data_IF_514103015725
#
_entry.id   IF_514103015725
#
_cell.length_a   1.000
_cell.length_b   1.000
_cell.length_c   1.000
_cell.angle_alpha   90.00
_cell.angle_beta   90.00
_cell.angle_gamma   90.00
#
_symmetry.space_group_name_H-M   'P 1'
#
loop_
_entity.id
_entity.type
_entity.pdbx_description
1 polymer ?
#
# COMPACT_ATOMS: atom_id res chain seq x y z
N UNK A 1 -22.96 45.41 -33.42
CA UNK A 1 -22.41 44.30 -33.37
C UNK A 1 -22.59 43.87 -31.99
N UNK A 2 -23.60 42.66 -32.39
CA UNK A 2 -24.27 41.95 -31.43
C UNK A 2 -23.57 40.60 -31.02
N UNK A 3 -22.70 40.61 -30.23
CA UNK A 3 -22.10 39.37 -29.92
C UNK A 3 -22.63 38.32 -29.62
N UNK A 4 -23.22 37.29 -30.33
CA UNK A 4 -24.33 36.00 -29.78
C UNK A 4 -23.90 35.44 -28.55
N UNK A 5 -24.68 35.54 -27.46
CA UNK A 5 -24.77 34.45 -26.23
C UNK A 5 -24.15 33.05 -26.11
N UNK A 6 -24.80 32.91 -27.15
CA UNK A 6 -24.16 31.17 -27.42
C UNK A 6 -22.50 31.10 -27.56
N UNK A 7 -22.19 32.16 -28.71
CA UNK A 7 -20.72 31.70 -29.09
C UNK A 7 -19.97 32.16 -27.55
N UNK A 8 -20.11 32.78 -26.96
CA UNK A 8 -19.62 33.46 -25.65
C UNK A 8 -19.48 31.93 -24.36
N UNK A 9 -20.67 31.58 -24.31
CA UNK A 9 -20.73 30.05 -23.53
C UNK A 9 -19.54 28.91 -23.99
N UNK A 10 -19.99 28.65 -25.17
CA UNK A 10 -19.05 27.90 -25.86
C UNK A 10 -17.45 28.32 -25.89
N UNK A 11 -17.25 29.20 -26.07
CA UNK A 11 -15.71 29.90 -25.81
C UNK A 11 -15.17 29.89 -24.62
N UNK A 12 -16.12 29.78 -23.37
CA UNK A 12 -15.95 29.78 -21.85
C UNK A 12 -15.51 28.47 -21.44
N UNK A 13 -16.40 27.63 -21.78
CA UNK A 13 -16.33 26.02 -21.73
C UNK A 13 -15.10 25.45 -22.02
N UNK A 14 -15.01 25.63 -23.79
CA UNK A 14 -13.57 25.69 -24.36
C UNK A 14 -12.58 25.44 -24.08
N UNK A 15 -12.43 26.95 -22.89
CA UNK A 15 -11.54 27.82 -22.36
C UNK A 15 -11.27 26.98 -20.84
N UNK A 16 -12.32 26.32 -19.95
CA UNK A 16 -11.75 25.91 -18.70
C UNK A 16 -11.61 24.52 -19.25
N UNK A 17 -12.18 23.39 -20.16
CA UNK A 17 -11.45 22.19 -20.60
C UNK A 17 -10.15 22.08 -20.70
N UNK A 18 -9.42 23.55 -21.63
CA UNK A 18 -8.05 23.19 -21.95
C UNK A 18 -7.72 24.07 -20.58
N UNK A 19 -7.61 24.71 -19.38
CA UNK A 19 -7.51 25.02 -18.35
C UNK A 19 -7.18 23.64 -17.26
N UNK A 20 -8.47 22.56 -17.16
CA UNK A 20 -8.96 21.56 -16.99
C UNK A 20 -7.29 20.04 -17.08
N UNK A 21 -7.46 20.66 -18.66
CA UNK A 21 -6.03 19.54 -18.97
C UNK A 21 -4.56 20.07 -19.07
N UNK A 22 -4.31 21.26 -18.52
CA UNK A 22 -3.17 21.67 -18.26
C UNK A 22 -3.11 21.40 -17.04
N UNK A 23 -3.55 21.51 -15.81
CA UNK A 23 -3.30 21.30 -14.47
C UNK A 23 -3.19 19.68 -14.25
N UNK A 24 -4.17 19.16 -15.10
CA UNK A 24 -3.84 17.42 -15.39
C UNK A 24 -2.28 17.12 -15.59
N UNK A 25 -1.49 17.99 -17.03
CA UNK A 25 0.05 17.50 -17.21
C UNK A 25 0.34 17.83 -16.40
N UNK A 26 0.40 19.10 -15.52
CA UNK A 26 1.60 19.72 -14.43
C UNK A 26 1.67 19.08 -13.10
N UNK A 27 0.51 18.27 -12.83
CA UNK A 27 0.60 17.09 -11.80
C UNK A 27 0.82 15.97 -11.98
N UNK A 28 0.54 15.61 -13.37
CA UNK A 28 1.40 14.27 -13.84
C UNK A 28 2.69 14.57 -13.81
N UNK A 29 3.20 15.41 -14.78
CA UNK A 29 4.40 15.87 -15.43
C UNK A 29 5.80 16.15 -13.82
N UNK A 30 5.10 16.33 -12.77
CA UNK A 30 5.84 16.36 -11.14
C UNK A 30 5.74 15.56 -10.92
N UNK A 31 5.50 13.98 -11.06
CA UNK A 31 5.88 12.86 -10.60
C UNK A 31 7.09 12.28 -11.47
N UNK A 32 7.45 12.39 -12.59
CA UNK A 32 8.50 12.02 -13.18
C UNK A 32 10.37 12.84 -13.23
N UNK A 33 9.88 13.62 -12.49
CA UNK A 33 11.26 14.57 -12.45
C UNK A 33 12.23 13.81 -10.93
N UNK A 34 11.45 13.30 -10.17
CA UNK A 34 12.39 13.01 -8.84
C UNK A 34 12.94 11.94 -8.65
N UNK A 35 13.54 11.39 -10.04
CA UNK A 35 14.16 9.86 -10.22
C UNK A 35 16.26 10.18 -10.38
N UNK A 36 15.62 11.73 -10.85
CA UNK A 36 17.27 11.89 -11.52
C UNK A 36 17.79 12.96 -11.65
N UNK A 37 18.30 13.36 -10.21
CA UNK A 37 19.44 14.33 -10.55
C UNK A 37 20.65 14.15 -9.31
N UNK A 38 21.52 14.14 -9.57
CA UNK A 38 22.69 14.04 -8.12
C UNK A 38 23.72 15.17 -8.04
N UNK A 39 23.51 15.92 -7.10
CA UNK A 39 24.22 17.13 -7.19
C UNK A 39 24.03 18.19 -5.64
N UNK A 40 24.81 17.75 -4.85
CA UNK A 40 25.38 18.29 -3.74
C UNK A 40 24.62 19.65 -2.97
N UNK A 41 24.09 20.55 -2.58
CA UNK A 41 23.52 21.47 -1.91
C UNK A 41 23.95 21.49 0.25
N UNK A 42 24.78 22.88 0.59
CA UNK A 42 25.52 22.84 1.41
C UNK A 42 24.98 22.92 2.69
N UNK A 43 25.86 22.35 3.67
CA UNK A 43 26.11 22.15 5.52
C UNK A 43 24.91 23.25 5.91
N UNK A 44 24.21 22.84 6.67
CA UNK A 44 23.28 23.77 7.28
C UNK A 44 24.32 23.61 8.83
N UNK A 45 24.12 24.63 9.30
CA UNK A 45 25.20 24.94 10.86
C UNK A 45 24.68 24.07 11.88
N UNK A 46 25.41 23.59 12.82
CA UNK A 46 25.13 22.75 14.00
C UNK A 46 23.86 22.54 14.85
N UNK A 47 23.46 21.74 15.11
CA UNK A 47 22.13 22.50 16.29
C UNK A 47 22.54 21.72 17.30
N UNK A 48 21.80 22.37 18.23
CA UNK A 48 22.51 21.79 19.80
C UNK A 48 21.53 20.01 20.17
N UNK A 49 22.16 19.24 20.55
CA UNK A 49 21.45 18.16 20.72
C UNK A 49 20.59 18.24 22.54
N UNK A 50 19.04 17.56 21.54
CA UNK A 50 18.63 17.67 22.67
C UNK A 50 19.10 16.52 23.60
N UNK A 51 18.15 16.51 24.99
CA UNK A 51 19.26 15.36 25.96
C UNK A 51 18.17 14.35 25.10
N UNK A 52 18.85 13.40 25.55
CA UNK A 52 18.09 11.50 25.08
C UNK A 52 17.61 11.17 25.94
N UNK A 53 16.16 10.74 25.60
CA UNK A 53 14.86 10.62 26.19
C UNK A 53 15.61 8.93 26.77
N UNK A 54 14.92 8.81 28.23
CA UNK A 54 15.73 7.53 28.81
C UNK A 54 15.93 6.47 28.32
N UNK A 55 16.23 5.15 28.72
CA UNK A 55 16.42 3.92 27.70
C UNK A 55 14.95 3.05 28.16
N UNK A 56 14.17 3.09 27.71
CA UNK A 56 12.68 2.34 27.32
C UNK A 56 13.87 0.64 27.27
N UNK A 57 13.37 0.07 28.81
CA UNK A 57 14.06 -1.50 28.60
C UNK A 57 12.77 -2.36 28.09
N UNK A 58 13.37 -2.73 26.72
CA UNK A 58 12.79 -3.18 26.41
C UNK A 58 12.91 -5.02 26.57
N UNK A 59 12.33 -5.31 27.78
CA UNK A 59 12.06 -6.91 27.78
C UNK A 59 11.61 -7.60 26.41
N UNK A 60 12.26 -8.01 26.26
CA UNK A 60 11.76 -9.38 24.66
C UNK A 60 11.05 -10.21 25.27
N UNK A 61 9.82 -9.59 24.88
CA UNK A 61 8.30 -10.73 25.18
C UNK A 61 8.50 -10.95 23.71
N UNK A 62 8.19 -12.51 23.94
CA UNK A 62 7.99 -13.49 22.69
C UNK A 62 6.74 -12.74 21.96
N UNK A 63 6.77 -13.20 20.63
CA UNK A 63 5.79 -13.24 19.54
C UNK A 63 5.22 -14.28 20.17
N UNK A 64 3.88 -14.22 20.14
CA UNK A 64 2.63 -15.27 20.38
C UNK A 64 3.04 -15.88 18.48
N UNK A 65 3.33 -17.40 18.90
CA UNK A 65 3.09 -17.94 18.00
C UNK A 65 2.06 -18.80 17.87
N UNK A 66 1.71 -18.54 16.54
CA UNK A 66 0.17 -19.50 15.45
C UNK A 66 0.23 -19.89 14.50
N UNK A 67 -0.49 -20.51 14.64
CA UNK A 67 -0.01 -21.91 13.76
C UNK A 67 -0.67 -21.39 11.82
N UNK A 68 0.28 -21.63 11.20
CA UNK A 68 -0.60 -21.61 9.68
C UNK A 68 -1.64 -22.26 9.51
N UNK A 69 -2.51 -20.65 8.95
CA UNK A 69 -3.81 -21.36 8.22
C UNK A 69 -3.75 -21.75 6.93
N UNK A 70 -4.55 -22.86 6.75
CA UNK A 70 -4.32 -23.72 5.23
C UNK A 70 -4.68 -22.42 4.07
N UNK A 71 -4.09 -22.70 3.06
CA UNK A 71 -3.97 -22.03 1.84
C UNK A 71 -5.50 -22.23 1.50
N UNK A 72 -6.60 -21.27 1.15
CA UNK A 72 -7.90 -21.26 0.61
C UNK A 72 -7.30 -21.02 -1.02
N UNK A 73 -7.64 -21.78 -1.87
CA UNK A 73 -7.52 -20.91 -3.05
C UNK A 73 -8.02 -19.89 -3.55
N UNK A 74 -7.56 -18.62 -4.01
CA UNK A 74 -8.04 -17.55 -4.04
C UNK A 74 -8.55 -17.80 -5.66
N UNK A 75 -9.67 -17.68 -5.72
CA UNK A 75 -10.24 -17.98 -7.58
C UNK A 75 -9.69 -16.66 -8.48
N UNK A 76 -9.19 -16.53 -9.61
CA UNK A 76 -8.57 -16.26 -10.01
C UNK A 76 -10.03 -15.03 -10.45
N UNK A 77 -10.30 -13.59 -10.04
CA UNK A 77 -10.89 -12.73 -10.66
C UNK A 77 -11.42 -12.17 -11.96
N UNK A 78 -11.58 -13.07 -12.82
CA UNK A 78 -11.65 -13.11 -14.04
C UNK A 78 -12.71 -12.06 -14.67
N UNK A 79 -13.61 -11.81 -13.69
CA UNK A 79 -14.55 -10.86 -13.74
C UNK A 79 -14.08 -9.26 -13.53
N UNK A 80 -13.25 -9.01 -12.80
CA UNK A 80 -12.28 -7.84 -12.21
C UNK A 80 -11.26 -7.58 -13.51
N UNK A 81 -10.86 -8.37 -14.36
CA UNK A 81 -9.65 -7.77 -15.09
C UNK A 81 -10.54 -7.25 -16.36
N UNK A 82 -11.88 -8.24 -16.86
CA UNK A 82 -12.85 -7.82 -17.40
C UNK A 82 -13.38 -6.56 -17.04
N UNK A 83 -13.80 -6.01 -16.16
CA UNK A 83 -14.40 -4.64 -15.77
C UNK A 83 -13.31 -3.94 -15.62
N UNK A 84 -12.50 -3.68 -15.69
CA UNK A 84 -11.30 -2.77 -15.41
C UNK A 84 -10.48 -2.17 -17.10
N UNK A 85 -10.67 -4.09 -17.54
CA UNK A 85 -10.18 -3.26 -18.99
C UNK A 85 -11.71 -2.98 -20.08
N UNK A 86 -12.95 -3.34 -19.34
CA UNK A 86 -14.32 -2.25 -19.70
C UNK A 86 -14.50 -1.36 -19.25
N UNK A 87 -13.98 -0.80 -18.25
CA UNK A 87 -13.80 0.41 -17.18
C UNK A 87 -13.25 1.95 -18.57
N UNK A 88 -12.73 1.54 -19.15
CA UNK A 88 -11.92 2.48 -19.71
C UNK A 88 -11.35 4.23 -19.03
N UNK A 89 -11.88 4.97 -19.45
CA UNK A 89 -10.87 6.38 -18.89
C UNK A 89 -12.61 7.51 -18.40
N UNK A 90 -13.72 6.44 -19.28
CA UNK A 90 -14.85 7.09 -18.90
C UNK A 90 -15.61 6.17 -17.76
N UNK A 91 -15.03 5.04 -16.92
CA UNK A 91 -15.84 4.46 -16.23
C UNK A 91 -16.82 4.88 -14.91
N UNK A 92 -17.41 4.46 -15.19
CA UNK A 92 -18.92 4.67 -14.64
C UNK A 92 -18.91 4.05 -13.14
N UNK A 93 -19.19 5.36 -12.18
CA UNK A 93 -19.48 5.54 -10.65
C UNK A 93 -20.03 3.86 -10.13
N UNK A 94 -21.00 3.30 -10.64
CA UNK A 94 -21.04 2.16 -10.53
C UNK A 94 -19.78 1.14 -10.46
N UNK A 95 -19.01 1.16 -11.45
CA UNK A 95 -17.94 0.30 -11.78
C UNK A 95 -16.82 0.80 -11.18
N UNK A 96 -16.79 2.25 -10.45
CA UNK A 96 -15.70 2.27 -9.56
C UNK A 96 -16.40 1.82 -7.98
N UNK A 97 -17.52 1.82 -7.67
CA UNK A 97 -18.12 1.16 -6.10
C UNK A 97 -17.79 -0.58 -6.95
N UNK A 98 -17.79 -0.83 -7.57
CA UNK A 98 -17.75 -2.69 -7.73
C UNK A 98 -15.70 -2.81 -7.78
N UNK A 99 -14.74 -1.86 -8.15
CA UNK A 99 -13.59 -2.27 -7.75
C UNK A 99 -12.98 -2.13 -6.26
N UNK A 100 -14.49 -1.71 -5.39
CA UNK A 100 -13.93 -2.19 -3.73
C UNK A 100 -15.11 -2.61 -3.11
N UNK A 101 -15.68 -3.61 -3.69
CA UNK A 101 -17.02 -4.30 -2.80
C UNK A 101 -16.49 -5.20 -2.28
N UNK A 102 -15.41 -5.69 -2.29
CA UNK A 102 -15.34 -7.18 -1.42
C UNK A 102 -14.56 -6.39 0.03
N UNK A 103 -13.40 -5.42 -0.40
CA UNK A 103 -13.12 -4.59 1.10
C UNK A 103 -14.26 -3.93 1.81
N UNK A 104 -15.08 -3.69 0.87
CA UNK A 104 -16.41 -3.33 1.96
C UNK A 104 -17.56 -4.02 2.25
N UNK A 105 -17.40 -5.55 1.78
CA UNK A 105 -18.05 -6.01 2.49
C UNK A 105 -17.15 -6.82 4.10
N UNK A 106 -16.23 -6.77 3.90
CA UNK A 106 -14.86 -7.13 4.91
C UNK A 106 -15.15 -6.20 5.92
N UNK A 107 -15.15 -5.28 5.40
CA UNK A 107 -14.62 -3.88 6.66
C UNK A 107 -16.34 -3.94 6.88
N UNK A 108 -17.62 -4.00 6.53
CA UNK A 108 -19.03 -4.28 7.39
C UNK A 108 -19.04 -5.44 8.49
N UNK A 109 -18.15 -6.20 7.83
CA UNK A 109 -17.95 -7.54 8.75
C UNK A 109 -17.72 -7.07 9.52
N UNK A 110 -16.54 -6.56 9.92
CA UNK A 110 -15.86 -5.90 11.47
C UNK A 110 -16.58 -5.18 11.77
N UNK A 111 -17.35 -4.21 11.09
CA UNK A 111 -17.98 -3.37 11.59
C UNK A 111 -19.51 -4.00 13.03
N UNK A 112 -19.90 -5.23 12.44
CA UNK A 112 -21.16 -6.14 12.50
C UNK A 112 -20.57 -6.92 14.26
N UNK A 113 -19.44 -7.57 13.53
CA UNK A 113 -18.37 -8.62 14.59
C UNK A 113 -18.12 -7.22 15.60
N UNK A 114 -17.43 -6.23 15.81
CA UNK A 114 -16.71 -5.30 16.98
C UNK A 114 -18.01 -4.91 17.70
N UNK A 115 -19.16 -3.77 16.89
CA UNK A 115 -19.74 -3.01 17.31
C UNK A 115 -19.26 -1.74 17.02
N UNK A 116 -20.23 -0.66 16.71
CA UNK A 116 -20.02 0.89 15.64
C UNK A 116 -18.90 1.12 16.84
N UNK A 117 -18.64 1.17 17.60
CA UNK A 117 -17.88 2.45 18.63
C UNK A 117 -16.42 1.54 18.80
N UNK A 118 -16.11 0.24 19.04
CA UNK A 118 -15.10 -0.87 18.70
C UNK A 118 -14.26 -0.58 17.28
N UNK A 119 -15.16 -0.91 16.43
CA UNK A 119 -15.57 -0.43 15.11
C UNK A 119 -14.32 1.16 14.66
N UNK A 120 -14.86 1.98 15.36
CA UNK A 120 -14.80 3.34 15.05
C UNK A 120 -13.00 3.43 15.49
N UNK A 121 -12.66 3.11 16.93
CA UNK A 121 -11.59 2.30 17.43
C UNK A 121 -10.94 2.28 16.84
N UNK A 122 -11.34 1.08 16.11
CA UNK A 122 -9.82 0.20 15.00
C UNK A 122 -9.49 1.45 13.90
N UNK A 123 -10.82 1.83 13.39
CA UNK A 123 -10.67 3.09 12.01
C UNK A 123 -9.40 4.27 12.47
N UNK A 124 -10.03 4.81 14.05
CA UNK A 124 -8.96 5.88 14.27
C UNK A 124 -7.58 5.62 14.52
N UNK A 125 -7.07 4.18 14.79
CA UNK A 125 -5.67 3.55 14.75
C UNK A 125 -5.52 3.95 13.35
N UNK A 126 -6.48 2.94 12.30
CA UNK A 126 -5.99 3.42 10.59
C UNK A 126 -5.78 4.15 10.51
N UNK A 127 -6.42 5.20 10.52
CA UNK A 127 -6.17 6.64 9.52
C UNK A 127 -5.40 7.16 10.40
N UNK A 128 -4.69 7.12 11.45
CA UNK A 128 -3.52 8.47 12.23
C UNK A 128 -2.69 7.20 12.13
N UNK A 129 -2.53 5.95 11.64
CA UNK A 129 -1.42 5.07 11.71
C UNK A 129 -0.84 5.21 9.67
N UNK A 130 -1.84 5.31 9.41
CA UNK A 130 -1.54 4.95 7.47
C UNK A 130 -0.32 6.19 7.13
N UNK A 131 -0.31 6.77 7.63
CA UNK A 131 0.51 8.74 7.17
C UNK A 131 0.68 9.26 8.31
N UNK A 132 1.59 10.12 8.59
CA UNK A 132 2.90 10.08 7.30
C UNK A 132 3.69 8.85 7.61
N UNK A 133 4.17 8.36 6.40
CA UNK A 133 5.11 7.05 6.58
C UNK A 133 6.17 7.55 7.16
N UNK A 134 6.75 6.13 7.77
CA UNK A 134 8.07 6.32 8.47
C UNK A 134 8.08 7.37 9.94
N UNK A 135 6.91 7.44 10.01
CA UNK A 135 6.82 8.56 11.77
C UNK A 135 6.60 7.62 12.30
N UNK A 136 7.14 7.78 13.54
CA UNK A 136 7.50 6.91 15.02
C UNK A 136 5.93 6.45 15.59
N UNK A 137 5.23 7.92 15.28
CA UNK A 137 4.27 7.79 16.06
C UNK A 137 3.03 7.21 15.11
N UNK A 138 2.95 7.35 13.95
CA UNK A 138 2.36 6.62 12.54
C UNK A 138 2.30 4.91 13.05
N UNK A 139 3.71 4.46 13.15
CA UNK A 139 3.87 3.19 13.31
C UNK A 139 3.36 2.90 14.50
N UNK A 140 3.34 3.14 15.78
CA UNK A 140 3.17 2.84 16.96
C UNK A 140 1.21 2.83 16.85
N UNK A 141 1.02 3.63 16.07
CA UNK A 141 -0.95 3.19 16.00
C UNK A 141 -1.14 1.97 15.29
N UNK A 142 -0.20 1.85 14.44
CA UNK A 142 -0.59 0.32 13.59
C UNK A 142 -0.50 -0.77 13.90
N UNK A 143 0.56 -0.40 15.14
CA UNK A 143 1.27 -1.84 16.12
C UNK A 143 0.12 -1.75 17.18
N UNK A 144 -0.52 -0.78 17.57
CA UNK A 144 -1.64 -0.50 18.43
C UNK A 144 -2.73 -1.66 17.64
N UNK A 145 -3.13 -1.14 16.72
CA UNK A 145 -4.36 -1.38 16.11
C UNK A 145 -3.88 -3.56 15.51
N UNK A 146 -2.93 -3.83 15.30
CA UNK A 146 -2.40 -4.98 15.29
C UNK A 146 -2.95 -6.11 16.57
N UNK A 147 -2.48 -5.04 18.02
CA UNK A 147 -2.71 -5.80 18.81
C UNK A 147 -3.73 -5.98 19.17
N UNK A 148 -4.92 -4.49 19.69
CA UNK A 148 -6.14 -4.56 20.29
C UNK A 148 -7.20 -5.01 18.71
N UNK A 149 -6.86 -5.22 17.81
CA UNK A 149 -8.25 -5.70 16.38
C UNK A 149 -7.03 -6.70 15.96
N UNK A 150 -6.26 -7.91 16.45
CA UNK A 150 -5.78 -8.76 15.86
C UNK A 150 -6.88 -9.82 14.34
N UNK A 151 -7.83 -9.83 14.78
CA UNK A 151 -8.79 -10.79 13.62
C UNK A 151 -9.62 -10.16 12.74
N UNK A 152 -8.98 -8.34 12.53
CA UNK A 152 -9.54 -7.85 11.66
C UNK A 152 -9.01 -7.70 10.01
N UNK A 153 -10.20 -7.31 9.22
CA UNK A 153 -9.33 -7.09 7.84
C UNK A 153 -8.42 -6.44 8.07
N UNK A 154 -8.46 -5.04 8.89
CA UNK A 154 -7.73 -3.81 8.72
C UNK A 154 -6.44 -4.13 9.51
N UNK A 155 -6.45 -5.67 10.41
CA UNK A 155 -5.02 -5.94 10.74
C UNK A 155 -3.79 -6.52 9.64
N UNK A 156 -4.53 -6.73 8.42
CA UNK A 156 -3.65 -7.71 7.86
C UNK A 156 -3.25 -5.84 7.11
N UNK A 157 -4.02 -5.16 6.56
CA UNK A 157 -3.78 -4.13 6.04
C UNK A 157 -2.80 -3.02 7.03
N UNK A 158 -2.20 -2.88 8.12
CA UNK A 158 -1.54 -2.46 8.97
C UNK A 158 -0.61 -3.19 9.03
N UNK A 159 -0.43 -4.48 9.12
CA UNK A 159 0.80 -5.36 8.94
C UNK A 159 1.74 -5.00 7.31
N UNK A 160 0.94 -4.87 6.52
CA UNK A 160 1.29 -4.42 5.28
C UNK A 160 2.10 -3.09 5.14
N UNK A 161 1.27 -2.21 5.66
CA UNK A 161 1.66 -0.42 6.06
C UNK A 161 2.91 -0.79 7.06
N UNK A 162 2.96 -1.71 8.47
CA UNK A 162 4.19 -1.09 8.92
C UNK A 162 5.33 -1.88 8.36
N UNK A 163 5.46 -2.13 7.44
CA UNK A 163 6.60 -2.52 6.45
C UNK A 163 6.93 -1.70 5.74
N UNK A 164 5.85 -0.75 5.05
CA UNK A 164 6.48 0.08 4.42
C UNK A 164 7.07 1.70 5.19
N UNK A 165 6.06 1.31 6.38
CA UNK A 165 7.08 2.29 7.40
C UNK A 165 7.89 2.31 7.60
N UNK A 166 8.38 1.13 7.87
CA UNK A 166 9.94 0.61 8.26
C UNK A 166 10.73 0.75 7.94
N UNK A 167 10.49 0.68 6.77
CA UNK A 167 11.42 0.97 5.10
C UNK A 167 11.73 2.50 5.07
N UNK A 168 10.96 3.15 5.33
CA UNK A 168 10.99 5.04 5.65
C UNK A 168 11.36 5.53 6.87
N UNK A 169 11.51 4.52 7.84
CA UNK A 169 11.71 4.88 9.41
C UNK A 169 13.55 5.64 9.04
N UNK A 170 13.82 7.05 8.42
CA UNK A 170 15.67 7.02 8.35
C UNK A 170 16.05 6.66 9.36
N UNK A 171 15.82 7.40 10.74
CA UNK A 171 16.51 7.17 11.97
C UNK A 171 17.10 5.82 12.37
N UNK A 172 16.80 4.74 11.38
CA UNK A 172 17.54 3.19 11.33
C UNK A 172 18.32 2.82 10.93
N UNK A 173 19.35 2.53 11.02
CA UNK A 173 20.29 1.49 9.75
C UNK A 173 19.80 0.70 8.81
N UNK A 174 20.13 1.06 7.19
CA UNK A 174 19.10 -0.35 6.83
C UNK A 174 18.42 -1.47 7.05
N UNK A 175 19.63 -2.17 7.47
CA UNK A 175 19.57 -3.76 7.64
C UNK A 175 18.51 -3.67 8.78
N UNK A 176 18.25 -3.02 9.82
CA UNK A 176 17.52 -2.77 10.80
C UNK A 176 15.91 -2.45 10.26
N UNK A 177 15.47 -1.60 9.15
CA UNK A 177 14.77 -1.65 8.86
C UNK A 177 14.08 -2.93 8.20
N UNK A 178 14.87 -3.34 7.14
CA UNK A 178 14.77 -4.44 6.37
C UNK A 178 14.08 -5.73 6.97
N UNK A 179 14.82 -5.83 7.82
CA UNK A 179 14.81 -6.91 9.12
C UNK A 179 13.34 -6.89 9.96
N UNK A 180 12.84 -5.27 10.14
CA UNK A 180 11.72 -5.21 10.66
C UNK A 180 10.03 -5.30 9.70
N UNK A 181 10.90 -4.87 8.70
CA UNK A 181 9.83 -4.78 7.23
C UNK A 181 9.28 -6.34 7.05
N UNK A 182 10.65 -7.22 6.96
CA UNK A 182 10.29 -8.28 6.26
C UNK A 182 9.58 -9.09 7.60
N UNK A 183 9.40 -8.93 8.98
CA UNK A 183 8.62 -9.70 9.52
C UNK A 183 7.43 -8.46 9.40
N UNK A 184 7.11 -7.73 9.46
CA UNK A 184 5.39 -7.41 9.40
C UNK A 184 5.14 -8.64 7.50
N UNK A 185 5.91 -7.77 6.92
CA UNK A 185 5.33 -8.60 5.08
C UNK A 185 5.39 -9.98 5.38
N UNK A 186 5.71 -10.64 6.13
CA UNK A 186 5.66 -12.05 6.27
C UNK A 186 4.75 -13.00 7.14
N UNK A 187 4.38 -11.36 8.21
CA UNK A 187 3.21 -11.67 8.87
C UNK A 187 2.03 -11.74 8.13
N UNK A 188 1.80 -10.60 6.71
CA UNK A 188 0.72 -10.96 6.14
C UNK A 188 0.32 -12.16 5.04
N UNK A 189 1.87 -12.41 4.58
CA UNK A 189 1.58 -13.85 3.70
C UNK A 189 1.02 -14.85 5.31
N UNK A 190 1.20 -14.94 5.76
CA UNK A 190 1.17 -15.85 7.23
C UNK A 190 0.16 -16.08 7.86
N UNK A 191 0.06 -14.73 8.28
CA UNK A 191 -2.18 -14.75 9.27
C UNK A 191 -2.57 -14.32 8.39
N UNK A 192 -2.58 -12.98 7.95
CA UNK A 192 -3.35 -12.16 7.01
C UNK A 192 -3.62 -12.23 5.49
N UNK A 193 -3.51 -13.42 5.10
CA UNK A 193 -3.45 -13.89 3.35
C UNK A 193 -4.49 -13.22 3.18
N UNK A 194 -5.88 -13.37 3.69
CA UNK A 194 -7.08 -12.86 2.77
C UNK A 194 -7.07 -12.08 3.02
N UNK A 195 -6.26 -11.04 3.72
CA UNK A 195 -6.82 -9.50 3.56
C UNK A 195 -6.60 -9.00 2.36
N UNK A 196 -7.53 -7.67 2.25
CA UNK A 196 -7.78 -6.86 0.99
C UNK A 196 -8.09 -5.34 1.47
N UNK A 197 -6.97 -4.70 1.25
CA UNK A 197 -6.85 -3.56 1.16
C UNK A 197 -8.07 -2.43 0.48
N UNK A 198 -7.89 -1.20 0.75
CA UNK A 198 -8.93 -0.22 -0.15
C UNK A 198 -8.56 -0.53 -1.57
N UNK A 199 -9.27 -0.69 -2.38
CA UNK A 199 -9.83 -0.90 -3.84
C UNK A 199 -9.27 -2.52 -4.19
N UNK A 200 -9.83 -3.48 -3.03
CA UNK A 200 -9.79 -4.41 -3.59
C UNK A 200 -8.03 -5.07 -3.37
N UNK A 201 -6.89 -4.27 -2.95
CA UNK A 201 -5.53 -4.34 -2.90
C UNK A 201 -5.26 -6.11 -2.61
N UNK A 202 -5.16 -7.06 -2.62
CA UNK A 202 -4.48 -8.05 -2.26
C UNK A 202 -3.59 -8.16 -1.00
N UNK A 203 -3.53 -8.13 -0.16
CA UNK A 203 -2.05 -7.32 0.91
C UNK A 203 -1.38 -8.48 0.93
N UNK A 204 -1.52 -9.66 0.66
CA UNK A 204 -0.36 -11.11 0.72
C UNK A 204 0.26 -10.76 -0.59
N UNK A 205 -0.08 -10.74 -1.63
CA UNK A 205 0.48 -10.70 -2.80
C UNK A 205 1.93 -9.35 -3.10
N UNK A 206 0.94 -8.12 -2.67
CA UNK A 206 1.67 -7.22 -2.61
C UNK A 206 3.17 -7.27 -1.45
N UNK A 207 2.97 -7.74 -0.26
CA UNK A 207 3.72 -7.77 0.49
C UNK A 207 4.87 -8.81 0.24
N UNK A 208 4.65 -9.90 -0.64
CA UNK A 208 5.48 -10.41 -0.97
C UNK A 208 6.18 -9.70 -2.39
N UNK A 209 5.34 -8.85 -2.93
CA UNK A 209 5.95 -7.78 -3.88
C UNK A 209 7.13 -6.94 -3.12
N UNK A 210 6.78 -6.85 -2.41
CA UNK A 210 7.06 -5.22 -1.27
C UNK A 210 8.69 -6.55 -0.47
N UNK A 211 8.98 -7.53 -0.13
CA UNK A 211 9.56 -8.74 0.30
C UNK A 211 10.83 -8.98 -0.72
N UNK A 212 10.21 -8.87 -1.72
CA UNK A 212 11.23 -9.20 -3.34
C UNK A 212 12.11 -7.71 -2.95
N UNK A 213 11.22 -6.54 -3.68
CA UNK A 213 11.65 -5.62 -3.88
C UNK A 213 12.71 -4.77 -2.78
N UNK A 214 12.60 -4.76 -1.29
CA UNK A 214 13.60 -4.19 -0.39
C UNK A 214 14.19 -4.93 0.50
N UNK A 215 13.84 -6.58 0.50
CA UNK A 215 14.57 -7.39 1.14
C UNK A 215 15.43 -8.13 0.36
N UNK A 216 14.91 -9.16 -0.10
CA UNK A 216 15.15 -10.35 -0.25
C UNK A 216 16.11 -10.22 -2.21
N UNK A 217 15.84 -9.45 -2.75
CA UNK A 217 16.86 -8.74 -4.22
C UNK A 217 17.91 -8.49 -4.17
N UNK A 218 18.66 -8.49 -2.45
CA UNK A 218 19.79 -8.00 -1.83
C UNK A 218 20.29 -8.70 -1.29
N UNK A 219 19.87 -9.69 -0.62
CA UNK A 219 19.65 -10.47 0.77
C UNK A 219 20.18 -12.56 -0.02
N UNK A 220 18.82 -12.52 -0.21
CA UNK A 220 18.79 -13.25 -1.26
C UNK A 220 18.04 -13.56 -2.25
N UNK A 221 18.40 -13.84 -3.38
CA UNK A 221 17.87 -13.52 -4.43
C UNK A 221 17.02 -14.97 -4.92
N UNK A 222 17.97 -16.06 -4.58
CA UNK A 222 17.10 -17.43 -4.58
C UNK A 222 15.71 -17.50 -4.22
N UNK A 223 15.73 -16.68 -2.70
CA UNK A 223 14.53 -16.75 -2.13
C UNK A 223 13.53 -15.43 -3.08
N UNK A 224 13.80 -14.59 -3.46
CA UNK A 224 13.75 -13.82 -4.26
C UNK A 224 12.81 -14.33 -5.46
N UNK A 225 13.61 -14.98 -6.13
CA UNK A 225 13.04 -15.71 -7.34
C UNK A 225 12.08 -16.60 -7.03
N UNK A 226 12.28 -17.62 -6.21
CA UNK A 226 10.86 -18.62 -5.34
C UNK A 226 9.36 -17.51 -5.17
N UNK A 227 9.71 -15.95 -4.64
CA UNK A 227 8.55 -15.56 -4.53
C UNK A 227 7.65 -15.05 -5.84
N UNK A 228 8.37 -15.01 -6.24
CA UNK A 228 7.84 -14.09 -8.14
C UNK A 228 7.65 -15.58 -8.53
N UNK A 229 8.24 -16.63 -8.50
CA UNK A 229 7.39 -17.64 -9.32
C UNK A 229 6.05 -18.20 -8.70
N UNK A 230 6.12 -17.89 -7.14
CA UNK A 230 4.99 -18.16 -6.31
C UNK A 230 3.55 -17.28 -7.10
N UNK A 231 3.96 -15.83 -6.87
CA UNK A 231 2.99 -15.02 -7.27
C UNK A 231 2.73 -15.39 -9.39
N UNK A 232 3.41 -15.69 -10.01
CA UNK A 232 2.99 -16.10 -11.27
C UNK A 232 2.44 -17.71 -11.13
N UNK A 233 2.45 -18.26 -10.30
CA UNK A 233 1.70 -19.65 -10.05
C UNK A 233 0.27 -19.35 -9.58
N UNK A 234 -0.04 -18.62 -8.49
CA UNK A 234 -1.02 -18.59 -7.19
C UNK A 234 -1.67 -17.75 -7.31
N UNK A 235 -1.08 -16.36 -7.91
CA UNK A 235 -1.74 -14.87 -7.59
C UNK A 235 -2.60 -14.26 -9.19
N UNK A 236 -2.53 -15.19 -10.22
CA UNK A 236 -3.36 -15.02 -11.69
C UNK A 236 -4.72 -14.07 -10.79
N UNK A 237 -4.95 -13.52 -11.57
CA UNK A 237 -6.16 -12.45 -11.56
C UNK A 237 -6.23 -11.26 -10.52
N UNK A 238 -5.15 -11.08 -9.95
CA UNK A 238 -4.64 -10.30 -8.91
C UNK A 238 -4.42 -9.19 -9.48
N UNK A 239 -4.29 -7.65 -9.22
CA UNK A 239 -3.60 -6.37 -10.05
C UNK A 239 -3.33 -5.86 -8.88
N UNK A 240 -2.38 -4.50 -8.81
CA UNK A 240 -1.41 -3.87 -8.03
C UNK A 240 -2.44 -2.81 -8.05
N UNK A 241 -2.20 -1.81 -7.17
CA UNK A 241 -2.95 -0.62 -6.33
C UNK A 241 -3.46 0.43 -7.93
N UNK A 242 -2.28 -0.14 -8.93
CA UNK A 242 -2.64 0.96 -10.45
C UNK A 242 -3.21 -0.23 -11.27
N UNK A 243 -3.68 -1.11 -10.71
CA UNK A 243 -4.60 -1.85 -12.10
C UNK A 243 -3.18 -2.70 -13.12
N UNK A 244 -2.55 -2.98 -12.49
CA UNK A 244 -1.55 -3.88 -13.79
C UNK A 244 -1.41 -5.01 -12.66
N UNK A 245 -1.78 -6.36 -13.66
CA UNK A 245 -1.54 -8.14 -13.46
C UNK A 245 -0.14 -8.19 -12.70
N UNK A 246 -0.64 -8.95 -11.55
CA UNK A 246 0.44 -9.04 -10.55
C UNK A 246 1.85 -9.97 -11.18
N UNK A 247 0.90 -11.01 -12.10
CA UNK A 247 2.07 -11.85 -12.65
C UNK A 247 2.82 -11.42 -13.65
N UNK A 248 2.37 -10.45 -13.92
CA UNK A 248 2.76 -9.50 -15.68
C UNK A 248 4.27 -8.88 -14.73
N UNK A 249 4.21 -8.30 -13.74
CA UNK A 249 5.17 -7.12 -12.83
C UNK A 249 6.45 -8.27 -12.13
N UNK A 250 5.72 -9.49 -11.84
CA UNK A 250 6.63 -10.68 -11.16
C UNK A 250 7.77 -11.30 -11.93
N UNK A 251 6.78 -10.87 -13.35
CA UNK A 251 8.35 -11.86 -14.53
C UNK A 251 9.25 -10.70 -14.97
N UNK A 252 8.69 -9.01 -14.92
CA UNK A 252 9.75 -8.27 -15.20
C UNK A 252 10.58 -8.28 -14.25
N UNK A 253 9.91 -8.31 -13.02
CA UNK A 253 10.79 -8.50 -11.77
C UNK A 253 11.95 -9.52 -11.35
N UNK A 254 11.61 -10.74 -12.15
CA UNK A 254 12.65 -11.92 -12.71
C UNK A 254 13.44 -11.27 -13.39
N UNK A 255 13.40 -10.88 -14.80
CA UNK A 255 14.79 -10.55 -15.57
C UNK A 255 15.19 -9.91 -14.95
N UNK A 256 15.22 -9.36 -14.09
CA UNK A 256 16.29 -7.77 -13.36
C UNK A 256 16.61 -8.85 -12.16
N UNK A 257 16.48 -9.52 -11.68
CA UNK A 257 17.25 -10.56 -10.53
C UNK A 257 17.81 -11.05 -11.22
N UNK A 258 19.07 -10.92 -10.99
CA UNK A 258 20.35 -11.87 -11.51
C UNK A 258 20.62 -13.23 -10.75
#
# INVERSE_FOLDING_TARGET
>A
MDTDPEAEKEQTMRGLLILAAVALLLVGGLVVFVAIDSGMEPVAAPVEPEPAAPPVKRGSRPVPHYPPMARRPQLPDRAREEKIATAGADASEQQILELGKEFHDKWYEDRRRLGEERHRQMEKLWFGGRRPRGSAKSIARLEELLREFPDTNRAGCAAYELGQHYMRLRNLPLNKRREKAEHYWRLVGERYRDTICEFNEPAAAMSQLALVNWVYRYTDPARARRLLEDIIKNDQGQTDHLGQPLPDLARRMLEVIK
#
